data_IF_186531566557
#
_entry.id   IF_186531566557
#
_cell.length_a   1.000
_cell.length_b   1.000
_cell.length_c   1.000
_cell.angle_alpha   90.00
_cell.angle_beta   90.00
_cell.angle_gamma   90.00
#
_symmetry.space_group_name_H-M   'P 1'
#
loop_
_entity.id
_entity.type
_entity.pdbx_description
1 polymer ?
#
# COMPACT_ATOMS: atom_id res chain seq x y z
N UNK A 1 16.45 9.87 18.05
CA UNK A 1 16.59 9.12 19.12
C UNK A 1 14.73 8.10 18.98
N UNK A 2 14.23 7.54 18.16
CA UNK A 2 13.14 6.84 17.59
C UNK A 2 13.15 6.28 19.27
N UNK A 3 12.17 6.70 20.01
CA UNK A 3 11.30 6.12 20.91
C UNK A 3 10.60 4.93 20.66
N UNK A 4 11.24 3.35 20.95
CA UNK A 4 10.46 2.26 20.40
C UNK A 4 9.38 2.48 21.44
N UNK A 5 8.04 1.98 20.91
CA UNK A 5 7.23 2.10 21.73
C UNK A 5 7.19 0.75 23.10
N UNK A 6 6.82 1.11 24.49
CA UNK A 6 6.77 0.33 25.48
C UNK A 6 5.95 -0.99 25.28
N UNK A 7 6.70 -1.66 25.69
CA UNK A 7 5.27 -2.73 25.74
C UNK A 7 4.08 -3.07 26.18
N UNK A 8 3.63 -2.05 27.01
CA UNK A 8 2.82 -1.64 27.48
C UNK A 8 2.04 -0.75 26.39
N UNK A 9 2.77 0.16 25.87
CA UNK A 9 1.74 0.64 24.46
C UNK A 9 1.51 -0.76 23.43
N UNK A 10 2.52 -1.09 23.19
CA UNK A 10 2.04 -2.26 22.18
C UNK A 10 0.94 -3.33 22.48
N UNK A 11 0.65 -3.52 24.03
CA UNK A 11 0.06 -4.51 24.54
C UNK A 11 -1.58 -3.80 24.87
N UNK A 12 -1.33 -2.38 24.86
CA UNK A 12 -2.14 -1.87 25.11
C UNK A 12 -3.22 -1.25 23.44
N UNK A 13 -2.49 -1.19 22.54
CA UNK A 13 -3.23 -1.30 21.01
C UNK A 13 -3.23 -2.09 20.14
N UNK A 14 -3.03 -3.79 20.89
CA UNK A 14 -3.88 -4.69 20.45
C UNK A 14 -5.47 -5.08 20.52
N UNK A 15 -5.90 -4.02 21.17
CA UNK A 15 -7.35 -3.63 21.29
C UNK A 15 -7.77 -2.66 21.25
N UNK A 16 -7.13 -2.09 20.10
CA UNK A 16 -7.63 -0.32 19.58
C UNK A 16 -6.74 -0.80 17.99
N UNK A 17 -7.11 -1.05 16.98
CA UNK A 17 -6.61 -1.37 15.88
C UNK A 17 -6.07 0.39 15.45
N UNK A 18 -6.74 1.39 15.43
CA UNK A 18 -6.22 2.57 14.90
C UNK A 18 -4.53 3.13 15.82
N UNK A 19 -4.54 2.81 17.06
CA UNK A 19 -3.72 3.21 18.17
C UNK A 19 -2.55 2.24 17.73
N UNK A 20 -2.93 1.21 17.16
CA UNK A 20 -1.91 -0.15 16.80
C UNK A 20 -0.92 0.36 15.85
N UNK A 21 -1.93 0.93 14.31
CA UNK A 21 -1.34 1.41 13.10
C UNK A 21 -0.72 2.70 13.41
N UNK A 22 -1.31 3.96 14.55
CA UNK A 22 -0.50 5.15 14.31
C UNK A 22 0.81 4.63 15.18
N UNK A 23 1.23 3.83 16.38
CA UNK A 23 2.51 3.42 16.94
C UNK A 23 3.05 3.15 15.85
N UNK A 24 2.53 2.60 15.11
CA UNK A 24 3.46 1.19 14.01
C UNK A 24 4.36 2.04 12.96
N UNK A 25 3.29 2.83 12.61
CA UNK A 25 3.62 3.99 11.00
C UNK A 25 4.72 4.88 11.60
N UNK A 26 4.36 5.31 13.15
CA UNK A 26 5.41 6.22 13.95
C UNK A 26 6.57 5.67 14.28
N UNK A 27 6.42 4.75 14.31
CA UNK A 27 7.91 3.78 14.70
C UNK A 27 8.62 4.24 13.30
N UNK A 28 8.16 3.46 12.09
CA UNK A 28 8.44 2.86 10.98
C UNK A 28 8.81 4.35 10.12
N UNK A 29 8.55 5.56 10.57
CA UNK A 29 8.44 6.48 9.55
C UNK A 29 9.74 6.74 9.10
N UNK A 30 10.62 6.93 9.90
CA UNK A 30 12.04 7.83 9.67
C UNK A 30 13.12 6.69 8.12
N UNK A 31 12.57 5.06 8.69
CA UNK A 31 13.28 4.13 7.75
C UNK A 31 12.09 3.50 7.04
N UNK A 32 10.76 3.72 6.62
CA UNK A 32 9.96 3.54 5.26
C UNK A 32 10.52 2.60 4.10
N UNK A 33 10.82 4.36 3.56
CA UNK A 33 11.21 4.64 2.44
C UNK A 33 12.70 3.80 2.22
N UNK A 34 13.33 3.57 2.86
CA UNK A 34 14.07 2.63 3.15
C UNK A 34 14.33 1.32 2.83
N UNK A 35 12.80 0.98 4.13
CA UNK A 35 12.31 -0.54 4.18
C UNK A 35 11.85 -1.34 2.73
N UNK A 36 10.71 -0.04 2.20
CA UNK A 36 10.07 -0.58 1.25
C UNK A 36 10.91 0.03 -0.08
N UNK A 37 11.84 0.48 0.00
CA UNK A 37 12.73 0.55 -1.39
C UNK A 37 11.88 1.68 -1.89
N UNK A 38 11.25 2.44 -1.44
CA UNK A 38 10.38 3.78 -1.88
C UNK A 38 11.08 4.94 -2.73
N UNK A 39 11.35 5.42 -3.71
CA UNK A 39 11.57 6.39 -4.34
C UNK A 39 10.75 7.31 -5.06
N UNK A 40 11.47 8.04 -6.00
CA UNK A 40 10.96 9.02 -6.69
C UNK A 40 11.40 9.22 -7.98
N UNK A 41 12.34 8.11 -8.16
CA UNK A 41 12.92 7.92 -9.32
C UNK A 41 12.32 7.45 -10.77
N UNK A 42 12.79 7.20 -11.75
CA UNK A 42 11.77 6.27 -12.87
C UNK A 42 11.05 5.19 -12.80
N UNK A 43 11.41 4.00 -11.84
CA UNK A 43 10.90 2.84 -11.41
C UNK A 43 9.97 3.30 -11.02
N UNK A 44 9.88 4.13 -9.54
CA UNK A 44 8.80 4.09 -8.56
C UNK A 44 7.49 5.25 -9.48
N UNK A 45 7.76 6.22 -10.19
CA UNK A 45 6.62 6.77 -11.50
C UNK A 45 6.42 6.18 -12.21
N UNK A 46 7.13 5.35 -12.68
CA UNK A 46 6.27 4.28 -13.65
C UNK A 46 5.61 3.72 -12.80
N UNK A 47 5.81 2.96 -11.57
CA UNK A 47 5.03 2.01 -11.10
C UNK A 47 3.56 3.02 -10.69
N UNK A 48 3.51 3.59 -9.90
CA UNK A 48 2.33 4.72 -9.86
C UNK A 48 1.70 4.91 -10.76
N UNK A 49 2.13 5.20 -11.92
CA UNK A 49 1.16 5.94 -13.64
C UNK A 49 1.06 4.52 -13.98
N UNK A 50 1.43 2.99 -14.53
CA UNK A 50 0.51 2.15 -14.81
C UNK A 50 -0.36 1.53 -13.91
N UNK A 51 -0.40 1.82 -12.67
CA UNK A 51 -1.28 0.85 -11.56
C UNK A 51 -2.43 2.06 -12.16
N UNK A 52 -2.39 3.60 -11.67
CA UNK A 52 -3.53 4.59 -11.95
C UNK A 52 -3.96 3.89 -13.71
N UNK A 53 -3.23 4.25 -14.57
CA UNK A 53 -3.68 3.67 -15.46
C UNK A 53 -4.63 2.23 -16.38
N UNK A 54 -3.64 1.38 -15.31
CA UNK A 54 -4.49 -0.17 -15.75
C UNK A 54 -6.00 0.04 -14.90
N UNK A 55 -6.27 0.87 -13.85
CA UNK A 55 -7.99 0.86 -13.54
C UNK A 55 -8.24 2.13 -13.60
N UNK A 56 -7.51 3.27 -13.85
CA UNK A 56 -8.85 4.39 -14.36
C UNK A 56 -8.49 4.73 -15.41
N UNK A 57 -7.52 4.53 -16.72
CA UNK A 57 -7.61 4.73 -17.66
C UNK A 57 -6.52 6.53 -17.75
N UNK A 58 -6.31 7.17 -18.73
CA UNK A 58 -5.52 8.29 -18.66
C UNK A 58 -6.70 9.42 -18.77
N UNK A 59 -8.13 9.30 -18.97
CA UNK A 59 -8.88 10.02 -19.25
C UNK A 59 -9.25 11.79 -18.29
N UNK A 60 -9.18 12.32 -18.46
CA UNK A 60 -9.42 13.83 -17.28
C UNK A 60 -8.04 14.08 -16.39
N UNK A 61 -7.08 13.45 -16.72
CA UNK A 61 -5.57 14.33 -16.51
C UNK A 61 -5.25 15.64 -17.23
N UNK A 62 -4.87 16.35 -16.02
CA UNK A 62 -4.38 16.32 -15.03
C UNK A 62 -5.90 16.66 -14.00
N UNK A 63 -5.73 15.95 -12.96
CA UNK A 63 -6.71 16.32 -12.04
C UNK A 63 -6.39 17.76 -11.22
N UNK A 64 -7.03 18.54 -11.02
CA UNK A 64 -6.59 19.96 -10.32
C UNK A 64 -6.06 19.57 -9.00
N UNK A 65 -6.98 18.95 -7.94
CA UNK A 65 -6.56 18.58 -6.68
C UNK A 65 -6.81 16.86 -6.04
N UNK A 66 -5.92 16.18 -6.12
CA UNK A 66 -5.75 14.63 -5.09
C UNK A 66 -5.32 14.58 -4.27
N UNK A 67 -6.02 14.11 -3.51
CA UNK A 67 -6.12 13.54 -2.17
C UNK A 67 -5.92 12.25 -2.01
N UNK A 68 -4.55 12.20 -0.93
CA UNK A 68 -4.35 10.56 -0.32
C UNK A 68 -4.61 10.59 0.58
N UNK A 69 -5.32 9.05 0.77
CA UNK A 69 -5.85 8.90 2.72
C UNK A 69 -4.59 7.43 2.57
N UNK A 70 -4.34 7.36 3.82
CA UNK A 70 -3.39 6.74 4.17
C UNK A 70 -1.96 7.03 3.27
N UNK A 71 -1.40 7.92 3.16
CA UNK A 71 -0.43 8.63 2.33
C UNK A 71 0.88 7.77 2.70
N UNK A 72 0.91 7.57 3.54
CA UNK A 72 2.41 7.07 4.81
C UNK A 72 3.42 7.97 4.44
N UNK A 73 4.06 8.11 3.62
CA UNK A 73 5.56 8.72 3.21
C UNK A 73 5.64 9.30 1.67
N UNK A 74 4.15 9.34 1.25
CA UNK A 74 3.87 9.75 -0.15
C UNK A 74 4.20 9.58 -1.06
N UNK A 75 4.13 8.07 -1.26
CA UNK A 75 4.83 7.59 -2.68
C UNK A 75 3.62 7.43 -3.76
N UNK A 76 2.74 7.31 -3.94
CA UNK A 76 1.57 7.16 -4.40
C UNK A 76 1.48 8.13 -5.00
N UNK A 77 0.71 9.16 -4.35
CA UNK A 77 0.46 10.58 -4.78
C UNK A 77 1.71 11.48 -5.42
N UNK A 78 2.80 11.28 -4.71
CA UNK A 78 4.09 12.18 -4.87
C UNK A 78 4.46 11.69 -6.71
N UNK A 79 4.52 10.34 -6.79
CA UNK A 79 4.73 10.04 -7.80
C UNK A 79 4.06 10.07 -9.15
N UNK A 80 2.46 9.94 -8.78
CA UNK A 80 1.85 10.27 -9.47
C UNK A 80 1.98 11.88 -10.00
N UNK A 81 1.93 12.85 -8.85
CA UNK A 81 2.01 14.50 -9.35
C UNK A 81 3.77 14.54 -10.30
N UNK A 82 4.47 13.89 -10.14
CA UNK A 82 5.40 14.02 -11.15
C UNK A 82 5.43 13.28 -12.27
N UNK A 83 4.28 12.86 -12.64
CA UNK A 83 4.13 12.30 -13.63
C UNK A 83 2.90 13.10 -14.47
N UNK A 84 2.57 13.73 -13.71
CA UNK A 84 1.10 15.27 -14.43
C UNK A 84 -0.11 14.18 -14.31
N UNK A 85 -0.40 12.81 -13.53
CA UNK A 85 -2.23 12.50 -13.36
C UNK A 85 -2.38 13.97 -12.52
N UNK A 86 -1.98 14.81 -11.58
CA UNK A 86 -2.78 15.52 -10.63
C UNK A 86 -1.73 16.81 -10.60
N UNK A 87 -2.36 18.01 -10.49
CA UNK A 87 -1.77 19.37 -10.21
C UNK A 87 -1.05 19.15 -8.88
N UNK A 88 -2.21 19.25 -7.87
CA UNK A 88 -2.14 19.60 -6.41
C UNK A 88 -2.25 18.32 -5.89
N UNK A 89 -1.49 18.17 -5.03
CA UNK A 89 -1.71 17.32 -3.41
C UNK A 89 -2.42 17.84 -2.21
N UNK A 90 -3.09 16.72 -1.38
CA UNK A 90 -3.36 16.93 -0.15
C UNK A 90 -3.10 15.31 0.58
N UNK A 91 -2.09 15.49 1.42
CA UNK A 91 -1.83 13.69 1.90
C UNK A 91 -1.90 14.04 3.41
N UNK A 92 -3.06 12.81 3.43
CA UNK A 92 -3.64 12.10 5.15
C UNK A 92 -3.27 10.93 5.51
N UNK A 93 -2.91 10.98 6.27
CA UNK A 93 -2.62 9.52 7.64
C UNK A 93 -3.11 9.82 8.79
N UNK A 94 -2.84 8.63 9.88
CA UNK A 94 -3.14 8.65 11.34
C UNK A 94 -2.27 8.68 11.91
N UNK A 95 -0.79 8.51 10.73
CA UNK A 95 0.53 8.86 11.86
C UNK A 95 0.92 10.49 11.14
N UNK A 96 1.24 11.09 12.75
CA UNK A 96 1.44 12.51 12.24
C UNK A 96 3.02 12.11 11.86
N UNK A 97 3.88 10.99 12.20
CA UNK A 97 4.90 10.81 11.61
C UNK A 97 5.33 10.57 9.99
N UNK A 98 4.30 9.90 9.66
CA UNK A 98 4.08 9.52 8.33
C UNK A 98 3.81 11.31 7.53
N UNK A 99 2.92 11.60 7.92
CA UNK A 99 2.91 13.20 7.30
C UNK A 99 3.81 14.12 7.03
N UNK A 100 4.68 13.98 8.10
CA UNK A 100 5.78 14.76 8.38
C UNK A 100 6.53 14.45 7.29
N UNK A 101 6.85 13.22 7.17
CA UNK A 101 7.68 12.71 6.14
C UNK A 101 7.21 12.36 4.49
N UNK A 102 6.00 12.53 4.38
CA UNK A 102 5.49 13.25 3.23
C UNK A 102 5.40 14.80 2.82
N UNK A 103 5.57 15.68 3.69
CA UNK A 103 5.53 17.07 3.53
C UNK A 103 6.70 17.02 3.13
N UNK A 104 7.79 16.92 4.01
CA UNK A 104 9.11 16.70 3.33
C UNK A 104 9.34 16.03 2.25
N UNK A 105 9.05 14.66 1.79
CA UNK A 105 9.62 14.43 0.59
C UNK A 105 8.91 15.41 -0.60
N UNK A 106 7.67 15.81 -0.79
CA UNK A 106 6.93 16.95 -1.57
C UNK A 106 7.78 17.82 -1.38
N UNK A 107 8.63 18.70 -0.43
CA UNK A 107 9.36 20.07 -0.56
C UNK A 107 10.20 19.62 -1.13
N UNK A 108 11.00 18.76 -0.81
CA UNK A 108 12.06 18.06 -1.55
C UNK A 108 11.94 18.33 -3.19
N UNK A 109 10.55 17.39 -3.83
CA UNK A 109 10.26 17.63 -5.10
C UNK A 109 9.96 18.99 -5.59
N UNK A 110 9.71 19.64 -5.30
CA UNK A 110 9.23 21.27 -5.21
C UNK A 110 7.73 20.81 -5.81
N UNK A 111 6.74 19.76 -5.33
CA UNK A 111 5.51 19.82 -5.29
C UNK A 111 4.61 20.37 -4.26
N UNK A 112 3.49 21.22 -4.87
CA UNK A 112 2.39 21.65 -4.45
C UNK A 112 1.82 20.74 -3.50
N UNK A 113 2.07 20.61 -2.33
CA UNK A 113 1.17 19.89 -1.26
C UNK A 113 1.08 20.23 0.03
N UNK A 114 -0.18 20.00 0.37
CA UNK A 114 -0.72 20.19 1.60
C UNK A 114 -1.14 18.71 2.46
N UNK A 115 -0.55 18.84 3.89
CA UNK A 115 -0.91 17.39 4.77
C UNK A 115 -1.56 17.71 6.03
N UNK A 116 -2.17 16.62 5.98
CA UNK A 116 -2.98 16.62 7.28
C UNK A 116 -3.00 15.39 8.10
N UNK A 117 -2.78 15.28 9.40
CA UNK A 117 -3.06 14.11 10.53
C UNK A 117 -4.97 13.84 10.59
N UNK A 118 -4.98 12.65 9.69
CA UNK A 118 -6.82 12.41 9.38
C UNK A 118 -6.87 10.83 9.70
N UNK A 119 -8.10 10.45 10.29
CA UNK A 119 -8.70 9.09 10.07
C UNK A 119 -9.18 9.13 8.57
N UNK A 120 -9.26 7.99 7.69
CA UNK A 120 -9.98 8.07 6.73
C UNK A 120 -11.41 7.75 6.97
N UNK A 121 -11.79 7.51 7.84
CA UNK A 121 -13.31 7.09 8.34
C UNK A 121 -14.29 8.31 8.83
N UNK A 122 -13.04 9.39 8.43
CA UNK A 122 -13.63 10.56 9.25
C UNK A 122 -12.72 11.87 8.97
N UNK A 123 -13.08 11.72 7.17
CA UNK A 123 -11.93 13.07 6.52
C UNK A 123 -12.10 14.44 6.31
N UNK A 124 -11.31 15.36 7.07
CA UNK A 124 -11.72 16.89 7.71
C UNK A 124 -11.41 17.70 6.35
N UNK A 125 -12.12 17.30 5.20
CA UNK A 125 -12.38 18.15 4.17
C UNK A 125 -13.67 18.59 3.80
N UNK A 126 -14.06 19.00 3.47
CA UNK A 126 -15.63 19.88 2.88
C UNK A 126 -15.81 18.99 1.75
N UNK A 127 -17.51 18.45 1.75
CA UNK A 127 -17.87 17.86 0.69
C UNK A 127 -17.95 18.36 -0.46
N UNK A 128 -17.31 17.45 -1.66
CA UNK A 128 -16.98 18.23 -3.33
C UNK A 128 -16.09 19.09 -3.22
N UNK A 129 -14.43 18.59 -2.46
CA UNK A 129 -13.73 19.51 -2.48
C UNK A 129 -12.53 19.13 -3.18
N UNK A 130 -12.35 17.71 -3.54
CA UNK A 130 -11.72 16.83 -4.07
C UNK A 130 -11.80 16.31 -5.74
N UNK A 131 -11.01 17.04 -6.77
CA UNK A 131 -11.30 15.88 -7.87
C UNK A 131 -10.96 14.51 -8.06
N UNK A 132 -10.02 13.90 -7.39
CA UNK A 132 -9.51 12.53 -7.09
C UNK A 132 -9.44 12.08 -5.49
N UNK A 133 -9.75 11.20 -5.00
CA UNK A 133 -9.14 9.99 -4.02
C UNK A 133 -8.64 9.20 -4.35
N UNK A 134 -7.17 8.95 -3.68
CA UNK A 134 -6.57 8.16 -4.02
C UNK A 134 -5.49 7.12 -2.77
N UNK A 135 -5.55 5.77 -2.87
CA UNK A 135 -4.81 5.02 -1.69
C UNK A 135 -3.52 4.53 -2.38
N UNK A 136 -2.67 3.58 -1.48
CA UNK A 136 -1.92 2.50 -1.91
C UNK A 136 -1.45 1.83 -0.64
N UNK A 137 -1.87 0.40 -0.81
CA UNK A 137 -2.10 -0.31 0.19
C UNK A 137 -2.92 0.23 1.77
N UNK A 138 -3.51 0.39 1.53
CA UNK A 138 -4.28 1.49 2.89
C UNK A 138 -5.63 0.57 3.49
N UNK A 139 -6.45 0.41 2.52
CA UNK A 139 -7.64 -0.33 3.00
C UNK A 139 -7.87 -1.30 3.68
N UNK A 140 -6.87 -2.04 3.98
CA UNK A 140 -6.67 -3.14 4.27
C UNK A 140 -6.41 -2.87 5.82
N UNK A 141 -6.19 -1.80 6.21
CA UNK A 141 -5.55 -1.19 7.61
C UNK A 141 -6.63 -0.48 7.89
N UNK A 142 -7.84 -0.27 7.47
CA UNK A 142 -9.02 0.17 8.04
C UNK A 142 -9.69 -0.41 8.65
N UNK A 143 -10.25 0.10 9.80
CA UNK A 143 -11.38 -0.90 10.44
C UNK A 143 -12.56 -0.90 9.71
N UNK A 144 -13.63 -0.03 9.16
CA UNK A 144 -14.49 0.32 8.40
C UNK A 144 -14.36 0.72 7.22
N UNK A 145 -13.74 -0.47 6.08
CA UNK A 145 -13.85 0.19 4.56
C UNK A 145 -14.67 0.81 4.17
N UNK A 146 -16.24 0.39 4.39
CA UNK A 146 -17.09 1.30 3.94
C UNK A 146 -17.04 2.77 4.57
N UNK A 147 -17.15 2.77 5.87
CA UNK A 147 -17.11 4.23 6.00
C UNK A 147 -16.15 5.00 5.71
N UNK A 148 -15.05 4.32 5.52
CA UNK A 148 -13.85 4.91 4.97
C UNK A 148 -14.08 5.16 3.18
N UNK A 149 -14.80 4.63 2.18
CA UNK A 149 -15.11 4.73 0.93
C UNK A 149 -16.54 5.81 0.66
N UNK A 150 -16.98 5.65 1.78
CA UNK A 150 -18.39 7.06 1.79
C UNK A 150 -17.86 8.13 2.50
N UNK A 151 -16.44 8.50 3.00
CA UNK A 151 -15.98 9.91 3.25
C UNK A 151 -15.22 9.86 1.86
N UNK A 152 -14.79 8.98 1.14
CA UNK A 152 -14.19 9.75 -0.10
C UNK A 152 -14.50 10.02 -0.75
N UNK A 153 -16.24 9.49 -1.13
CA UNK A 153 -16.96 9.80 -1.78
C UNK A 153 -18.12 11.14 -1.92
N UNK A 154 -17.53 11.50 -0.02
CA UNK A 154 -18.02 12.68 0.45
C UNK A 154 -17.13 13.78 -0.07
N UNK A 155 -15.79 13.68 0.27
CA UNK A 155 -15.15 14.84 -0.23
C UNK A 155 -14.63 15.28 -2.00
N UNK A 156 -15.32 14.08 -2.74
CA UNK A 156 -15.14 14.04 -4.29
C UNK A 156 -16.00 14.69 -4.54
N UNK A 157 -15.58 15.74 -6.00
CA UNK A 157 -16.46 16.42 -6.42
C UNK A 157 -17.71 15.58 -7.08
N UNK A 158 -18.96 15.88 -7.67
CA UNK A 158 -19.60 15.20 -8.56
C UNK A 158 -18.57 14.90 -10.02
N UNK A 159 -18.97 13.26 -10.05
CA UNK A 159 -18.17 12.92 -11.22
C UNK A 159 -16.40 12.48 -10.86
N UNK A 160 -15.75 13.04 -9.70
CA UNK A 160 -14.91 12.46 -9.33
C UNK A 160 -14.40 11.37 -8.81
N UNK A 161 -12.99 10.93 -8.96
CA UNK A 161 -13.18 9.37 -8.79
C UNK A 161 -11.97 9.43 -7.92
N UNK A 162 -12.00 7.79 -6.87
CA UNK A 162 -11.06 7.29 -6.40
C UNK A 162 -10.65 6.21 -7.23
N UNK A 163 -9.49 5.90 -6.95
CA UNK A 163 -8.38 4.61 -6.79
C UNK A 163 -7.32 4.01 -6.12
N UNK A 164 -8.08 3.13 -5.43
CA UNK A 164 -6.85 2.66 -4.55
C UNK A 164 -6.48 1.43 -5.14
N UNK A 165 -4.90 1.35 -4.64
CA UNK A 165 -3.96 0.29 -5.23
C UNK A 165 -3.74 -0.74 -4.43
N UNK A 166 -2.84 -1.65 -4.30
CA UNK A 166 -1.94 -2.33 -3.70
C UNK A 166 -2.81 -3.10 -2.24
N UNK A 167 -3.71 -3.29 -2.84
CA UNK A 167 -4.60 -4.15 -1.81
C UNK A 167 -4.48 -5.77 -1.56
N UNK A 168 -3.77 -6.12 -0.43
CA UNK A 168 -3.87 -7.26 -0.69
C UNK A 168 -5.04 -8.21 -1.01
N UNK A 169 -5.18 -9.82 -1.82
CA UNK A 169 -6.08 -11.00 -1.79
C UNK A 169 -6.36 -11.52 -0.95
N UNK A 170 -6.98 -11.76 -0.70
CA UNK A 170 -6.98 -13.13 0.26
C UNK A 170 -6.09 -14.77 -0.04
N UNK A 171 -6.25 -14.67 -1.34
CA UNK A 171 -5.77 -16.20 -1.54
C UNK A 171 -4.15 -15.63 -2.00
N UNK A 172 -4.35 -14.73 -2.75
CA UNK A 172 -2.69 -14.23 -2.98
C UNK A 172 -1.61 -13.98 -1.60
N UNK A 173 -2.47 -13.12 -0.44
CA UNK A 173 -1.61 -13.23 1.06
C UNK A 173 -1.32 -14.38 1.72
N UNK A 174 -2.51 -15.53 1.50
CA UNK A 174 -2.29 -16.66 2.15
C UNK A 174 -0.98 -17.29 1.80
N UNK A 175 -0.68 -17.40 0.18
CA UNK A 175 0.65 -18.27 -0.54
C UNK A 175 1.82 -17.09 -0.37
N UNK A 176 1.87 -15.99 0.09
CA UNK A 176 3.05 -15.05 0.07
C UNK A 176 3.20 -15.53 1.59
N UNK A 177 2.13 -15.29 2.52
CA UNK A 177 2.77 -15.37 3.80
C UNK A 177 3.52 -17.28 3.96
N UNK A 178 2.97 -17.89 3.30
CA UNK A 178 3.73 -19.55 3.65
C UNK A 178 5.09 -19.80 2.91
N UNK A 179 5.42 -18.75 1.62
CA UNK A 179 6.66 -18.53 1.20
C UNK A 179 7.33 -17.75 1.80
N UNK A 180 7.21 -16.84 2.40
CA UNK A 180 7.84 -16.08 3.18
C UNK A 180 8.13 -16.87 4.24
N UNK A 181 7.64 -17.57 4.88
CA UNK A 181 7.53 -18.27 6.51
C UNK A 181 8.77 -19.52 6.06
N UNK A 182 8.37 -20.24 4.75
CA UNK A 182 9.40 -21.14 4.63
C UNK A 182 10.96 -20.57 4.03
N UNK A 183 11.00 -19.46 3.40
CA UNK A 183 12.20 -18.98 3.15
C UNK A 183 12.81 -18.43 4.11
N UNK A 184 12.06 -17.93 5.28
CA UNK A 184 12.74 -17.04 6.44
C UNK A 184 13.24 -18.56 7.41
N UNK A 185 12.33 -19.59 7.58
CA UNK A 185 12.73 -20.94 8.40
C UNK A 185 14.24 -21.55 7.36
N UNK A 186 13.98 -21.71 5.92
CA UNK A 186 15.54 -21.91 4.85
C UNK A 186 16.31 -20.99 5.26
N UNK A 187 16.37 -19.85 5.28
CA UNK A 187 18.02 -18.84 5.05
C UNK A 187 17.84 -18.92 6.81
N UNK A 188 17.40 -18.40 7.94
CA UNK A 188 17.88 -18.73 8.69
C UNK A 188 18.82 -20.15 9.56
N UNK A 189 17.56 -21.30 8.89
CA UNK A 189 18.73 -22.39 9.65
C UNK A 189 19.90 -22.84 8.40
N UNK A 190 19.56 -22.62 7.23
CA UNK A 190 21.04 -23.32 6.83
C UNK A 190 21.80 -21.83 6.88
N UNK A 191 21.62 -20.50 7.35
CA UNK A 191 22.82 -19.98 7.30
C UNK A 191 23.51 -20.44 8.79
N UNK A 192 23.59 -20.69 9.67
CA UNK A 192 23.82 -22.06 10.72
C UNK A 192 24.68 -23.09 10.32
N UNK A 193 24.92 -23.48 9.44
CA UNK A 193 25.98 -24.37 8.98
C UNK A 193 27.10 -23.75 8.69
N UNK A 194 28.46 -24.78 9.02
CA UNK A 194 29.56 -24.53 8.64
C UNK A 194 29.68 -23.47 7.88
N UNK A 195 30.52 -23.06 7.05
CA UNK A 195 31.30 -22.19 5.81
C UNK A 195 29.71 -21.51 5.36
N UNK A 196 28.26 -21.17 5.95
CA UNK A 196 27.40 -20.51 5.40
C UNK A 196 27.37 -19.88 6.89
N UNK A 197 28.27 -19.38 8.20
CA UNK A 197 27.87 -18.64 9.28
C UNK A 197 28.27 -17.23 8.96
N UNK A 198 28.70 -16.71 8.03
CA UNK A 198 29.08 -15.26 7.59
C UNK A 198 27.69 -14.90 6.69
N UNK A 199 26.87 -15.65 6.49
CA UNK A 199 25.09 -15.13 5.60
C UNK A 199 24.49 -15.12 7.00
N UNK A 200 24.81 -15.23 8.32
CA UNK A 200 23.73 -15.03 9.16
C UNK A 200 23.49 -13.86 9.75
N UNK A 201 22.75 -13.09 9.72
CA UNK A 201 21.87 -11.97 10.34
C UNK A 201 22.69 -12.11 12.06
N UNK A 202 22.97 -10.97 12.46
CA UNK A 202 22.92 -10.46 14.28
C UNK A 202 21.91 -10.93 14.64
N UNK A 203 21.93 -12.10 15.86
CA UNK A 203 20.20 -13.02 16.66
C UNK A 203 19.79 -11.40 16.63
N UNK A 204 20.11 -10.45 17.34
CA UNK A 204 19.32 -9.31 18.21
C UNK A 204 18.60 -8.33 16.79
N UNK A 205 18.99 -8.25 15.31
CA UNK A 205 18.35 -8.09 14.27
C UNK A 205 17.16 -9.04 13.69
N UNK A 206 17.86 -10.67 13.60
CA UNK A 206 16.37 -11.19 13.63
C UNK A 206 15.04 -11.19 14.54
N UNK A 207 15.49 -11.23 15.83
CA UNK A 207 14.39 -11.09 16.50
C UNK A 207 13.91 -9.74 16.68
N UNK A 208 14.45 -8.41 15.95
CA UNK A 208 13.59 -7.18 15.68
C UNK A 208 12.91 -6.99 14.41
N UNK A 209 13.31 -8.13 13.40
CA UNK A 209 12.45 -8.45 11.85
C UNK A 209 11.40 -8.74 12.37
N UNK A 210 11.58 -10.17 13.33
CA UNK A 210 10.24 -11.01 14.07
C UNK A 210 9.18 -10.11 14.61
N UNK A 211 10.00 -9.38 15.69
CA UNK A 211 8.91 -8.61 16.41
C UNK A 211 8.16 -7.66 15.16
N UNK A 212 8.84 -7.07 14.42
CA UNK A 212 8.37 -5.82 13.18
C UNK A 212 7.02 -6.74 12.36
N UNK A 213 7.46 -7.71 11.86
CA UNK A 213 6.43 -8.71 11.12
C UNK A 213 4.96 -8.63 12.13
N UNK A 214 5.42 -9.03 13.38
CA UNK A 214 4.32 -9.25 14.42
C UNK A 214 3.48 -8.14 14.80
N UNK A 215 3.98 -7.03 14.50
CA UNK A 215 2.96 -6.13 14.57
C UNK A 215 2.56 -5.55 13.49
N UNK A 216 3.04 -5.88 12.17
CA UNK A 216 2.17 -5.62 11.15
C UNK A 216 1.40 -6.58 10.79
N UNK A 217 1.68 -7.61 11.23
CA UNK A 217 0.21 -8.66 11.42
C UNK A 217 -0.44 -8.52 12.33
N UNK A 218 -0.98 -7.15 13.36
CA UNK A 218 -1.78 -7.04 13.94
C UNK A 218 -2.52 -5.80 13.45
N UNK A 219 -1.84 -5.10 12.57
CA UNK A 219 -2.16 -3.90 12.01
C UNK A 219 -2.91 -4.39 10.27
N UNK A 220 -3.18 -5.23 9.37
CA UNK A 220 -3.44 -6.12 8.66
C UNK A 220 -4.00 -6.54 9.02
N UNK A 221 -5.69 -5.89 9.36
CA UNK A 221 -7.24 -6.15 9.42
C UNK A 221 -7.82 -7.00 8.65
N UNK A 222 -7.90 -7.02 7.01
CA UNK A 222 -8.58 -7.28 5.94
C UNK A 222 -7.28 -7.65 5.23
N UNK A 223 -8.04 -8.99 4.36
CA UNK A 223 -7.51 -9.04 2.59
C UNK A 223 -8.41 -9.34 2.04
N UNK A 224 -8.95 -9.44 1.16
CA UNK A 224 -10.01 -9.10 -0.11
C UNK A 224 -9.97 -9.91 -0.72
N UNK A 225 -11.51 -10.17 -1.25
CA UNK A 225 -11.76 -10.92 -2.47
C UNK A 225 -12.18 -9.59 -3.88
N UNK A 226 -12.11 -9.83 -4.67
CA UNK A 226 -12.42 -9.05 -5.80
C UNK A 226 -13.69 -8.39 -5.98
N UNK A 227 -14.54 -9.16 -5.16
CA UNK A 227 -15.88 -9.23 -5.30
C UNK A 227 -16.29 -8.57 -4.12
N UNK A 228 -15.63 -8.67 -2.91
CA UNK A 228 -15.85 -7.88 -2.13
C UNK A 228 -15.70 -6.49 -1.81
N UNK A 229 -14.24 -6.01 -2.33
CA UNK A 229 -13.81 -4.93 -2.90
C UNK A 229 -14.75 -3.88 -4.06
N UNK A 230 -15.37 -4.60 -5.23
CA UNK A 230 -16.59 -4.52 -5.82
C UNK A 230 -18.05 -3.88 -4.94
N UNK A 231 -18.63 -4.73 -4.13
CA UNK A 231 -19.43 -4.70 -3.18
C UNK A 231 -19.48 -3.48 -2.30
N UNK A 232 -18.40 -2.71 -1.38
CA UNK A 232 -17.75 -2.75 -0.51
C UNK A 232 -18.18 -0.79 -0.96
N UNK A 233 -17.66 -0.75 -2.30
CA UNK A 233 -17.61 0.76 -3.10
C UNK A 233 -18.79 0.95 -4.04
N UNK A 234 -20.03 0.02 -4.60
CA UNK A 234 -21.00 -0.13 -4.67
C UNK A 234 -21.97 0.49 -3.58
N UNK A 235 -22.07 -0.42 -2.39
CA UNK A 235 -22.91 -0.03 -1.32
C UNK A 235 -22.23 1.50 -0.63
N UNK A 236 -21.14 1.73 -0.93
CA UNK A 236 -20.74 3.18 -0.61
C UNK A 236 -21.03 3.78 -1.36
N UNK A 237 -22.37 3.82 -2.77
CA UNK A 237 -22.74 4.82 -3.48
C UNK A 237 -22.10 5.00 -4.22
N UNK A 238 -20.65 4.45 -5.05
CA UNK A 238 -20.23 4.82 -6.01
C UNK A 238 -20.67 4.17 -7.30
N UNK A 239 -20.59 4.40 -8.42
CA UNK A 239 -20.91 4.39 -10.21
C UNK A 239 -19.42 3.74 -11.05
N UNK A 240 -19.71 3.33 -11.47
CA UNK A 240 -18.55 2.57 -12.66
C UNK A 240 -17.47 1.92 -12.13
N UNK A 241 -17.92 1.59 -10.95
CA UNK A 241 -16.70 0.60 -10.36
C UNK A 241 -16.03 -0.31 -10.78
N UNK A 242 -14.82 -0.73 -11.23
CA UNK A 242 -13.72 -1.29 -11.60
C UNK A 242 -12.88 -1.55 -10.66
N UNK A 243 -12.60 -3.55 -10.68
CA UNK A 243 -11.52 -4.39 -9.88
C UNK A 243 -10.97 -4.71 -10.95
N UNK A 244 -9.52 -4.10 -10.83
CA UNK A 244 -8.73 -5.50 -11.16
C UNK A 244 -7.47 -6.21 -9.77
N UNK A 245 -6.88 -7.41 -10.63
CA UNK A 245 -6.21 -7.72 -9.67
C UNK A 245 -4.32 -8.20 -10.64
N UNK A 246 -3.10 -7.87 -9.81
CA UNK A 246 -2.24 -8.04 -10.70
C UNK A 246 -1.27 -8.82 -9.31
N UNK A 247 -0.37 -9.08 -10.63
CA UNK A 247 1.21 -10.14 -9.37
C UNK A 247 0.55 -11.13 -8.82
N UNK A 248 0.85 -12.43 -9.65
CA UNK A 248 0.60 -13.91 -9.20
C UNK A 248 2.30 -14.11 -9.04
N UNK A 249 2.72 -14.80 -10.31
CA UNK A 249 4.20 -15.24 -10.30
C UNK A 249 5.20 -14.17 -9.98
N UNK A 250 4.58 -12.59 -9.83
CA UNK A 250 5.63 -11.51 -9.36
C UNK A 250 5.61 -11.65 -7.95
N UNK A 251 4.68 -11.54 -7.00
CA UNK A 251 4.71 -11.97 -5.97
C UNK A 251 4.76 -13.50 -5.06
N UNK A 252 4.81 -14.29 -5.93
CA UNK A 252 5.43 -15.35 -5.38
C UNK A 252 6.80 -15.37 -5.80
N UNK A 253 7.57 -14.50 -6.61
CA UNK A 253 8.75 -14.41 -6.23
C UNK A 253 9.59 -13.23 -5.38
N UNK A 254 8.77 -11.92 -5.28
CA UNK A 254 8.68 -10.67 -5.07
C UNK A 254 8.98 -11.05 -3.37
N UNK A 255 7.96 -11.72 -2.73
CA UNK A 255 8.16 -12.12 -0.76
C UNK A 255 9.15 -12.89 -0.58
N UNK A 256 9.60 -14.12 -1.42
CA UNK A 256 10.52 -14.69 -0.94
C UNK A 256 12.11 -14.43 -1.25
N UNK A 257 12.17 -13.23 -2.17
CA UNK A 257 13.26 -12.15 -2.06
C UNK A 257 13.56 -11.44 -0.95
N UNK A 258 12.28 -10.51 -0.71
CA UNK A 258 12.18 -9.57 0.28
C UNK A 258 12.10 -10.05 1.59
N UNK A 259 12.30 -11.37 1.95
CA UNK A 259 12.19 -12.45 2.94
C UNK A 259 13.59 -12.88 3.15
N UNK A 260 14.09 -13.12 2.26
CA UNK A 260 15.48 -13.57 2.34
C UNK A 260 16.46 -12.32 2.84
N UNK A 261 16.19 -11.36 2.02
CA UNK A 261 16.89 -9.78 2.39
C UNK A 261 17.11 -9.87 3.73
N UNK A 262 15.80 -10.07 4.40
CA UNK A 262 15.51 -9.32 5.75
C UNK A 262 16.39 -10.59 6.94
N UNK A 263 16.31 -11.83 6.19
CA UNK A 263 17.15 -12.54 6.70
C UNK A 263 18.86 -12.66 7.02
N UNK A 264 19.06 -12.20 5.89
CA UNK A 264 20.64 -12.25 5.41
C UNK A 264 21.37 -10.95 5.80
N UNK A 265 22.78 -10.47 6.11
CA UNK A 265 23.28 -9.25 5.92
C UNK A 265 23.19 -8.86 4.85
N UNK A 266 22.79 -7.07 4.97
CA UNK A 266 22.72 -6.41 3.80
C UNK A 266 23.97 -6.12 2.54
N UNK A 267 24.94 -6.22 3.22
CA UNK A 267 26.44 -6.19 3.01
C UNK A 267 26.66 -7.57 1.99
N UNK A 268 26.28 -8.29 1.92
CA UNK A 268 26.13 -9.89 1.31
C UNK A 268 25.37 -9.91 -0.03
N UNK A 269 24.94 -8.63 -0.16
CA UNK A 269 23.13 -8.59 -1.38
C UNK A 269 23.73 -7.14 -1.60
N UNK A 270 24.53 -7.49 -2.68
CA UNK A 270 25.80 -6.59 -3.31
C UNK A 270 24.66 -5.90 -4.85
N UNK A 271 24.95 -5.17 -5.47
CA UNK A 271 24.08 -4.64 -7.13
C UNK A 271 23.31 -5.81 -7.92
N UNK A 272 24.36 -7.04 -7.78
CA UNK A 272 23.91 -7.90 -8.56
C UNK A 272 22.78 -8.90 -7.94
N UNK A 273 22.55 -8.93 -6.46
CA UNK A 273 21.11 -9.18 -5.81
C UNK A 273 20.21 -8.32 -6.59
N UNK A 274 20.33 -7.01 -6.30
CA UNK A 274 19.10 -5.91 -6.12
C UNK A 274 18.92 -5.99 -7.82
N UNK A 275 19.65 -6.20 -9.01
CA UNK A 275 19.19 -6.43 -10.37
C UNK A 275 18.50 -7.75 -10.81
N UNK A 276 19.24 -8.76 -10.15
CA UNK A 276 18.27 -10.13 -10.36
C UNK A 276 16.82 -9.73 -9.71
N UNK A 277 16.92 -9.45 -8.73
CA UNK A 277 15.73 -8.96 -7.50
C UNK A 277 14.70 -7.91 -8.48
N UNK A 278 14.97 -7.11 -9.03
CA UNK A 278 13.96 -6.30 -9.62
C UNK A 278 13.82 -6.87 -11.08
N UNK A 279 14.77 -7.09 -12.27
CA UNK A 279 14.71 -7.95 -12.97
C UNK A 279 13.54 -8.79 -13.56
N UNK A 280 13.84 -9.99 -12.19
CA UNK A 280 13.35 -11.04 -12.00
C UNK A 280 11.62 -10.48 -11.91
N UNK A 281 11.33 -9.61 -10.81
CA UNK A 281 10.57 -9.18 -10.57
C UNK A 281 9.16 -8.43 -11.82
N UNK A 282 10.04 -7.41 -12.22
CA UNK A 282 9.47 -7.31 -13.74
C UNK A 282 9.25 -8.21 -14.50
N UNK A 283 10.14 -9.06 -15.43
CA UNK A 283 10.11 -10.34 -16.01
C UNK A 283 8.68 -11.29 -15.87
N UNK A 284 8.33 -11.91 -14.41
CA UNK A 284 7.46 -12.29 -13.81
C UNK A 284 5.82 -11.11 -14.09
N UNK A 285 6.02 -10.07 -13.52
CA UNK A 285 5.30 -9.23 -13.33
C UNK A 285 4.53 -8.85 -15.24
N UNK A 286 5.50 -8.94 -16.14
CA UNK A 286 4.96 -8.95 -17.30
C UNK A 286 4.24 -10.40 -17.99
N UNK A 287 4.52 -11.67 -17.10
CA UNK A 287 4.55 -12.52 -17.97
C UNK A 287 2.81 -13.09 -17.16
N UNK A 288 2.76 -12.15 -16.13
CA UNK A 288 1.45 -12.31 -15.31
C UNK A 288 0.34 -11.44 -16.56
N UNK A 289 0.90 -10.23 -16.35
CA UNK A 289 -0.02 -9.05 -17.40
C UNK A 289 -0.49 -9.92 -18.44
N UNK A 290 0.44 -10.48 -19.21
CA UNK A 290 0.53 -11.04 -20.89
C UNK A 290 -0.21 -12.06 -20.59
N UNK A 291 -0.28 -13.20 -20.14
CA UNK A 291 -0.33 -14.28 -20.33
C UNK A 291 -1.32 -14.77 -18.99
N UNK A 292 -0.91 -14.54 -17.63
CA UNK A 292 -2.02 -15.10 -16.81
C UNK A 292 -2.96 -14.71 -16.29
N UNK A 293 -2.59 -13.13 -16.01
CA UNK A 293 -3.90 -12.39 -15.94
C UNK A 293 -5.78 -12.73 -17.06
N UNK A 294 -5.49 -13.79 -18.58
CA UNK A 294 -6.60 -13.88 -19.45
C UNK A 294 -6.68 -15.72 -19.23
N UNK A 295 -5.81 -16.50 -18.24
CA UNK A 295 -6.24 -17.88 -18.09
C UNK A 295 -6.28 -18.23 -16.75
N UNK A 296 -5.46 -17.44 -15.67
CA UNK A 296 -5.88 -17.68 -13.93
C UNK A 296 -7.34 -16.59 -13.47
N UNK A 297 -7.68 -17.43 -12.21
CA UNK A 297 -8.44 -16.38 -11.66
C UNK A 297 -8.36 -15.38 -11.18
N UNK A 298 -8.57 -14.10 -11.18
CA UNK A 298 -8.34 -12.90 -10.64
C UNK A 298 -8.22 -12.74 -9.06
N UNK A 299 -9.07 -13.77 -8.48
CA UNK A 299 -8.94 -14.00 -6.85
C UNK A 299 -7.14 -14.68 -6.14
N UNK A 300 -6.70 -15.16 -7.26
CA UNK A 300 -5.67 -15.96 -7.19
C UNK A 300 -4.39 -14.52 -7.26
N UNK A 301 -4.53 -13.66 -7.84
CA UNK A 301 -2.96 -12.72 -7.62
C UNK A 301 -3.04 -11.75 -6.36
N UNK A 302 -1.80 -11.63 -5.81
CA UNK A 302 -1.45 -10.84 -4.63
C UNK A 302 -2.07 -9.30 -4.28
N UNK A 303 -1.88 -8.92 -5.55
CA UNK A 303 -2.84 -7.34 -5.55
C UNK A 303 -4.28 -6.93 -5.73
N UNK A 304 -5.15 -6.25 -5.62
CA UNK A 304 -6.33 -5.54 -5.84
C UNK A 304 -6.02 -4.67 -5.92
N UNK A 305 -6.94 -4.19 -7.40
CA UNK A 305 -6.76 -2.25 -7.37
C UNK A 305 -8.28 -2.13 -7.28
N UNK A 306 -9.06 -0.97 -6.98
CA UNK A 306 -9.98 -0.36 -7.22
C UNK A 306 -10.01 0.73 -7.61
N UNK A 307 -11.41 1.19 -8.08
CA UNK A 307 -11.96 2.31 -8.59
C UNK A 307 -13.55 2.36 -8.89
N UNK A 308 -13.80 4.02 -8.37
CA UNK A 308 -15.62 4.30 -8.81
C UNK A 308 -15.41 5.86 -8.87
N UNK A 309 -16.48 6.08 -9.64
CA UNK A 309 -16.95 7.58 -9.97
C UNK A 309 -18.11 7.95 -8.72
N UNK A 310 -18.10 9.38 -7.83
CA UNK A 310 -19.05 9.49 -7.27
C UNK A 310 -19.84 10.16 -8.50
N UNK A 311 -21.31 9.93 -8.16
CA UNK A 311 -22.41 10.40 -9.03
C UNK A 311 -22.61 11.80 -9.30
N UNK A 312 -22.51 12.14 -10.40
CA UNK A 312 -22.84 13.46 -11.32
C UNK A 312 -24.23 13.89 -10.69
N UNK A 313 -25.23 13.13 -10.60
CA UNK A 313 -26.97 13.34 -9.71
C UNK A 313 -26.63 12.77 -8.52
N UNK A 314 -27.77 13.07 -7.34
CA UNK A 314 -27.65 12.45 -5.91
C UNK A 314 -28.34 11.18 -6.89
N UNK A 315 -28.22 9.82 -6.58
CA UNK A 315 -28.36 8.53 -6.67
C UNK A 315 -29.23 8.34 -5.57
N UNK A 316 -30.99 8.57 -5.99
CA UNK A 316 -31.73 8.67 -5.19
C UNK A 316 -32.17 7.22 -4.57
N UNK A 317 -30.87 6.82 -3.70
CA UNK A 317 -31.58 5.96 -3.27
C UNK A 317 -32.56 5.40 -2.22
N UNK A 318 -33.63 4.19 -3.20
CA UNK A 318 -34.85 3.79 -2.79
C UNK A 318 -34.75 3.01 -1.15
N UNK A 319 -35.33 4.22 -0.58
CA UNK A 319 -35.60 4.04 0.66
C UNK A 319 -36.30 2.31 0.67
N UNK A 320 -35.75 1.40 1.27
CA UNK A 320 -35.95 0.02 2.03
C UNK A 320 -37.37 0.13 2.57
N UNK A 321 -38.73 0.38 2.40
CA UNK A 321 -39.58 0.04 2.79
C UNK A 321 -39.72 -0.73 4.09
#
# INVERSE_FOLDING_TARGET
>A
MTQHATKAEVDAARSDPKQANILYHDWEASTYDEKWSISYDERCTTYARERFELIAGTDGWPYETALEVGSGTGFFLLNLMLTGVAEKGVVTDISPGMVDVALRNAKNLGLDVTGEVADAETIPYPDASVDLVIGHAVLHHIPDVGRALRECLRVLKPGGRFVFAGEPTRYGDVVARKLSQLTWWGATNLTRLPGLTGWRRPQAELDESSQAAGLEAVVDLHTFAPDDLRRLAIAAGAVDVEVRTEELTASWFGWPVRTFECAVPPEKLGFGWAMFAYKGWLALSEVDKRVLSKVVPEGLFYNALVTGVKPADPVTVPRAG
#
